data_IF_769107257514
#
_entry.id   IF_769107257514
#
_cell.length_a   1.000
_cell.length_b   1.000
_cell.length_c   1.000
_cell.angle_alpha   90.00
_cell.angle_beta   90.00
_cell.angle_gamma   90.00
#
_symmetry.space_group_name_H-M   'P 1'
#
loop_
_entity.id
_entity.type
_entity.pdbx_description
1 polymer ?
#
# COMPACT_ATOMS: atom_id res chain seq x y z
N UNK A 1 -17.51 -0.67 11.57
CA UNK A 1 -17.87 -1.05 10.30
C UNK A 1 -17.62 -1.51 9.55
N UNK A 2 -17.69 -2.88 8.64
CA UNK A 2 -16.68 -3.03 7.56
C UNK A 2 -16.94 -2.58 6.72
N UNK A 3 -16.18 -2.47 5.72
CA UNK A 3 -15.98 -1.81 4.58
C UNK A 3 -15.57 -2.64 3.30
N UNK A 4 -16.23 -2.72 1.99
CA UNK A 4 -15.56 -3.42 0.56
C UNK A 4 -14.11 -3.15 0.37
N UNK A 5 -13.84 -1.91 1.10
CA UNK A 5 -12.42 -1.74 0.90
C UNK A 5 -11.10 -3.40 1.45
N UNK A 6 -10.96 -4.28 0.84
CA UNK A 6 -9.33 -4.68 1.67
C UNK A 6 -8.02 -4.53 0.59
N UNK A 7 -7.27 -4.82 1.31
CA UNK A 7 -6.38 -5.07 1.18
C UNK A 7 -6.10 -5.39 -0.54
N UNK A 8 -6.84 -6.35 -1.04
CA UNK A 8 -6.65 -6.92 -2.70
C UNK A 8 -6.99 -5.93 -2.89
N UNK A 9 -8.19 -5.29 -3.29
CA UNK A 9 -8.43 -3.89 -3.60
C UNK A 9 -7.66 -2.80 -3.56
N UNK A 10 -6.58 -2.61 -2.84
CA UNK A 10 -5.91 -1.52 -2.34
C UNK A 10 -4.79 -1.67 -3.71
N UNK A 11 -4.28 -2.99 -3.44
CA UNK A 11 -3.06 -3.66 -4.39
C UNK A 11 -3.50 -3.53 -5.91
N UNK A 12 -4.95 -3.87 -6.08
CA UNK A 12 -5.52 -3.74 -7.56
C UNK A 12 -5.38 -2.08 -8.52
N UNK A 13 -5.03 -1.37 -7.26
CA UNK A 13 -4.74 0.07 -7.67
C UNK A 13 -3.69 0.55 -8.09
N UNK A 14 -2.97 0.39 -6.47
CA UNK A 14 -1.66 0.62 -6.36
C UNK A 14 -0.07 -0.06 -7.51
N UNK A 15 -0.62 -1.40 -7.35
CA UNK A 15 0.52 -1.91 -8.28
C UNK A 15 0.52 -1.27 -9.65
N UNK A 16 -0.25 -1.39 -10.54
CA UNK A 16 -0.31 -0.44 -11.53
C UNK A 16 0.31 0.71 -11.52
N UNK A 17 -0.25 1.70 -10.58
CA UNK A 17 0.51 2.72 -10.39
C UNK A 17 1.94 3.16 -9.94
N UNK A 18 2.61 1.69 -10.35
CA UNK A 18 3.99 1.57 -9.53
C UNK A 18 4.03 1.96 -8.20
N UNK A 19 3.59 1.99 -7.24
CA UNK A 19 4.14 1.50 -5.78
C UNK A 19 4.04 -0.07 -5.44
N UNK A 20 4.57 -0.18 -4.59
CA UNK A 20 4.59 -1.53 -3.51
C UNK A 20 4.30 -1.55 -2.13
N UNK A 21 3.31 -2.72 -1.79
CA UNK A 21 3.24 -2.88 -0.47
C UNK A 21 4.79 -3.53 -0.08
N UNK A 22 5.28 -3.41 1.42
CA UNK A 22 6.40 -3.93 1.87
C UNK A 22 6.22 -3.83 3.27
N UNK A 23 5.12 -4.03 3.98
CA UNK A 23 4.55 -4.27 5.21
C UNK A 23 2.92 -4.23 5.58
N UNK A 24 2.49 -5.38 5.58
CA UNK A 24 1.21 -5.32 6.53
C UNK A 24 1.09 -5.76 8.07
N UNK A 25 0.34 -4.49 8.61
CA UNK A 25 0.09 -5.30 10.29
C UNK A 25 -1.31 -5.25 10.42
N UNK A 26 -1.69 -5.90 11.45
CA UNK A 26 -3.12 -5.93 12.04
C UNK A 26 -3.07 -4.88 12.82
N UNK A 27 -4.31 -4.25 12.49
CA UNK A 27 -4.62 -2.88 13.72
C UNK A 27 -5.88 -3.31 14.48
N UNK A 28 -6.61 -4.19 14.27
CA UNK A 28 -7.33 -5.69 14.66
C UNK A 28 -8.08 -6.29 13.94
N UNK A 29 -8.88 -6.61 14.81
CA UNK A 29 -9.85 -7.78 13.86
C UNK A 29 -10.67 -7.41 12.89
N UNK A 30 -10.43 -6.02 12.46
CA UNK A 30 -11.42 -5.89 11.42
C UNK A 30 -10.50 -5.23 10.09
N UNK A 31 -9.43 -4.62 11.20
CA UNK A 31 -9.18 -3.08 9.91
C UNK A 31 -7.24 -4.03 10.02
N UNK A 32 -6.31 -3.36 8.94
CA UNK A 32 -4.98 -3.53 8.86
C UNK A 32 -4.57 -2.71 8.37
N UNK A 33 -2.99 -2.20 8.59
CA UNK A 33 -2.14 -1.48 7.47
C UNK A 33 -1.16 -1.69 6.72
N UNK A 34 -1.62 -1.33 5.10
CA UNK A 34 -0.81 -1.49 4.63
C UNK A 34 0.56 -0.36 4.43
N UNK A 35 1.86 -0.38 4.41
CA UNK A 35 2.33 0.22 3.69
C UNK A 35 2.92 0.72 2.04
N UNK A 36 2.34 1.10 1.71
CA UNK A 36 2.77 1.04 0.00
C UNK A 36 4.02 2.28 0.06
N UNK A 37 4.80 1.81 -0.79
CA UNK A 37 6.05 2.94 -0.86
C UNK A 37 6.58 2.55 -2.64
N UNK A 38 7.41 3.66 -2.68
CA UNK A 38 7.71 3.94 -4.39
C UNK A 38 8.73 3.31 -4.38
N UNK A 39 8.87 2.21 -5.68
CA UNK A 39 10.11 1.51 -6.04
C UNK A 39 11.59 2.60 -5.74
N UNK A 40 12.64 1.88 -5.30
CA UNK A 40 13.36 2.75 -5.33
C UNK A 40 14.47 3.31 -6.59
N UNK A 41 14.43 2.68 -7.76
CA UNK A 41 14.90 3.46 -8.88
C UNK A 41 13.88 4.27 -9.45
N UNK A 42 12.64 3.86 -9.04
CA UNK A 42 11.66 4.92 -9.52
C UNK A 42 11.39 6.54 -8.84
N UNK A 43 12.65 6.51 -7.78
CA UNK A 43 12.55 7.45 -6.72
C UNK A 43 13.12 8.62 -7.62
N UNK A 44 12.52 9.58 -7.73
CA UNK A 44 13.71 11.39 -7.77
C UNK A 44 14.06 11.33 -6.64
N UNK A 45 15.95 11.64 -7.16
CA UNK A 45 16.69 12.08 -6.32
C UNK A 45 16.61 13.34 -6.11
N UNK A 46 16.02 14.31 -6.48
CA UNK A 46 15.86 15.48 -6.34
C UNK A 46 14.85 16.01 -4.86
N UNK A 47 13.71 14.73 -4.52
CA UNK A 47 12.91 15.38 -3.46
C UNK A 47 13.37 14.56 -2.50
N UNK A 48 14.92 14.56 -1.97
CA UNK A 48 15.23 13.79 -0.88
C UNK A 48 16.46 14.84 0.08
#
# INVERSE_FOLDING_TARGET
MPTDVTEDVVREVALPAGLVDNKVCAIGGVWSGLRLVIRREHRDRSRR
#
